data_IF_323544335891
#
_entry.id   IF_323544335891
#
_cell.length_a   1.000
_cell.length_b   1.000
_cell.length_c   1.000
_cell.angle_alpha   90.00
_cell.angle_beta   90.00
_cell.angle_gamma   90.00
#
_symmetry.space_group_name_H-M   'P 1'
#
loop_
_entity.id
_entity.type
_entity.pdbx_description
1 polymer ?
#
# COMPACT_ATOMS: atom_id res chain seq x y z
N UNK A 1 -6.12 0.82 21.99
CA UNK A 1 -5.72 -0.79 20.91
C UNK A 1 -5.00 -0.47 19.64
N UNK A 2 -3.79 -0.93 19.64
CA UNK A 2 -3.59 -1.62 18.26
C UNK A 2 -4.47 -2.76 17.96
N UNK A 3 -4.66 -2.71 16.68
CA UNK A 3 -5.70 -3.46 16.33
C UNK A 3 -4.77 -4.80 15.99
N UNK A 4 -5.00 -6.02 16.22
CA UNK A 4 -3.94 -7.05 15.57
C UNK A 4 -3.92 -6.84 14.17
N UNK A 5 -2.71 -7.01 13.79
CA UNK A 5 -2.64 -7.16 12.37
C UNK A 5 -2.49 -8.13 11.70
N UNK A 6 -4.09 -8.39 11.35
CA UNK A 6 -4.49 -9.59 10.49
C UNK A 6 -3.55 -9.69 8.86
N UNK A 7 -3.14 -10.77 8.95
CA UNK A 7 -2.38 -11.31 7.63
C UNK A 7 -3.34 -11.96 6.71
N UNK A 8 -3.47 -12.01 5.68
CA UNK A 8 -3.75 -12.32 4.43
C UNK A 8 -3.04 -13.71 3.50
N UNK A 9 -4.08 -14.71 3.30
CA UNK A 9 -3.22 -15.46 2.18
C UNK A 9 -3.42 -14.85 1.34
N UNK A 10 -2.36 -15.52 0.28
CA UNK A 10 -2.41 -15.17 -1.53
C UNK A 10 -3.80 -15.02 -2.03
N UNK A 11 -4.56 -16.32 -2.23
CA UNK A 11 -5.59 -16.44 -2.17
C UNK A 11 -7.10 -15.14 -2.22
N UNK A 12 -6.91 -14.52 -0.71
CA UNK A 12 -7.63 -13.06 -0.25
C UNK A 12 -7.29 -12.27 -1.52
N UNK A 13 -5.97 -12.46 -1.36
CA UNK A 13 -5.56 -10.77 -2.73
C UNK A 13 -6.02 -11.20 -3.92
N UNK A 14 -6.25 -12.72 -4.94
CA UNK A 14 -6.82 -12.98 -5.72
C UNK A 14 -7.97 -12.69 -5.78
N UNK A 15 -8.48 -13.03 -4.97
CA UNK A 15 -9.73 -12.29 -4.64
C UNK A 15 -10.65 -11.27 -4.48
N UNK A 16 -9.43 -10.07 -3.64
CA UNK A 16 -9.91 -8.84 -3.33
C UNK A 16 -9.70 -8.30 -5.18
N UNK A 17 -8.94 -8.53 -5.98
CA UNK A 17 -8.49 -8.31 -7.20
C UNK A 17 -9.60 -8.44 -7.91
N UNK A 18 -9.96 -9.62 -7.93
CA UNK A 18 -11.33 -9.90 -9.13
C UNK A 18 -12.22 -9.37 -8.86
N UNK A 19 -12.48 -9.02 -7.31
CA UNK A 19 -14.02 -8.21 -6.71
C UNK A 19 -13.90 -6.78 -7.48
N UNK A 20 -12.73 -6.21 -7.85
CA UNK A 20 -12.40 -4.89 -8.04
C UNK A 20 -11.97 -4.88 -9.19
N UNK A 21 -12.23 -5.97 -10.36
CA UNK A 21 -11.89 -5.82 -11.63
C UNK A 21 -10.50 -5.82 -12.12
N UNK A 22 -9.79 -5.87 -11.30
CA UNK A 22 -8.01 -5.80 -11.52
C UNK A 22 -7.54 -7.03 -11.83
N UNK A 23 -8.33 -8.13 -11.63
CA UNK A 23 -7.63 -9.45 -12.11
C UNK A 23 -7.26 -9.68 -13.31
N UNK A 24 -6.06 -10.41 -13.64
CA UNK A 24 -5.98 -10.84 -15.12
C UNK A 24 -6.21 -12.71 -15.40
N UNK A 25 -5.00 -13.25 -14.60
CA UNK A 25 -4.77 -14.40 -14.52
C UNK A 25 -3.85 -14.33 -13.14
N UNK A 26 -3.88 -15.47 -12.98
CA UNK A 26 -2.65 -16.25 -11.63
C UNK A 26 -1.99 -17.62 -12.14
N UNK A 27 -0.86 -18.37 -11.81
CA UNK A 27 -0.41 -19.47 -11.58
C UNK A 27 0.16 -19.30 -9.78
N UNK A 28 -0.43 -20.04 -9.17
CA UNK A 28 -0.20 -20.03 -7.82
C UNK A 28 0.67 -21.33 -7.42
N UNK A 29 0.82 -22.28 -8.04
CA UNK A 29 1.93 -23.82 -7.94
C UNK A 29 0.88 -24.43 -6.37
N UNK A 30 0.21 -24.44 -6.55
CA UNK A 30 -0.90 -25.17 -5.02
C UNK A 30 0.04 -24.25 -3.55
N UNK A 31 0.44 -23.11 -3.69
CA UNK A 31 1.15 -21.96 -2.56
C UNK A 31 -0.45 -20.77 -2.21
N UNK A 32 -1.59 -21.29 -2.41
CA UNK A 32 -2.85 -20.88 -2.11
C UNK A 32 -2.88 -19.87 -0.60
N UNK A 33 -2.81 -20.96 -0.24
CA UNK A 33 -2.78 -20.66 1.45
C UNK A 33 -1.64 -20.22 2.06
N UNK A 34 -0.56 -19.59 0.99
CA UNK A 34 0.60 -19.07 2.01
C UNK A 34 0.04 -17.56 2.06
N UNK A 35 0.58 -17.47 3.64
CA UNK A 35 0.10 -15.80 4.13
C UNK A 35 0.91 -15.16 3.92
N UNK A 36 0.57 -13.86 3.44
CA UNK A 36 1.63 -12.42 2.81
C UNK A 36 1.86 -11.78 4.66
N UNK A 37 3.17 -11.61 5.00
CA UNK A 37 3.67 -11.04 5.92
C UNK A 37 3.86 -9.47 5.55
N UNK A 38 4.41 -9.23 4.74
CA UNK A 38 4.97 -7.72 4.24
C UNK A 38 4.92 -7.90 2.27
N UNK A 39 4.87 -6.48 2.43
CA UNK A 39 4.49 -6.04 1.00
C UNK A 39 4.67 -5.01 0.99
N UNK A 40 5.71 -5.00 -0.58
CA UNK A 40 6.64 -3.98 -1.25
C UNK A 40 7.10 -3.91 -2.74
N UNK A 41 7.40 -2.83 -3.14
CA UNK A 41 7.86 -2.86 -4.31
C UNK A 41 9.29 -2.58 -4.26
N UNK A 42 9.94 -2.28 -3.42
CA UNK A 42 11.52 -2.22 -3.41
C UNK A 42 12.06 -3.51 -3.04
N UNK A 43 13.07 -3.69 -3.63
CA UNK A 43 13.64 -5.13 -3.59
C UNK A 43 14.59 -5.33 -1.98
N UNK A 44 14.57 -4.05 -1.74
CA UNK A 44 15.45 -3.84 -0.47
C UNK A 44 14.94 -3.99 0.60
N UNK A 45 14.08 -3.98 0.89
CA UNK A 45 12.74 -3.72 1.57
C UNK A 45 12.21 -5.26 1.92
N UNK A 46 12.24 -6.50 1.08
CA UNK A 46 12.32 -7.64 1.14
C UNK A 46 12.05 -8.64 2.65
N UNK A 47 11.41 -9.06 2.63
CA UNK A 47 11.47 -10.04 4.24
C UNK A 47 10.75 -11.58 3.24
N UNK A 48 11.07 -12.35 4.66
CA UNK A 48 10.35 -13.91 4.35
C UNK A 48 8.31 -13.85 3.92
N UNK A 49 8.03 -14.39 3.40
CA UNK A 49 6.61 -14.15 3.06
C UNK A 49 5.85 -12.87 2.45
N UNK A 50 6.73 -12.39 1.54
CA UNK A 50 6.70 -11.14 0.90
C UNK A 50 6.09 -11.32 -0.31
N UNK A 51 4.63 -10.47 -0.92
CA UNK A 51 4.15 -10.28 -1.75
C UNK A 51 5.13 -8.82 -2.49
N UNK A 52 5.78 -9.09 -3.72
CA UNK A 52 6.25 -8.14 -4.29
C UNK A 52 5.64 -8.22 -5.54
N UNK A 53 5.53 -6.41 -5.58
CA UNK A 53 4.82 -5.62 -6.89
C UNK A 53 6.16 -4.80 -7.59
N UNK A 54 6.05 -5.75 -9.11
CA UNK A 54 6.65 -5.33 -10.06
C UNK A 54 5.73 -4.34 -10.48
N UNK A 55 6.40 -2.65 -10.29
CA UNK A 55 5.74 -1.42 -10.81
C UNK A 55 6.60 -0.39 -11.08
N UNK A 56 6.58 0.12 -12.01
CA UNK A 56 7.54 1.52 -12.58
C UNK A 56 7.90 0.93 -13.70
N UNK A 57 8.36 2.54 -14.43
CA UNK A 57 8.83 2.28 -15.71
C UNK A 57 10.26 1.69 -15.53
N UNK A 58 11.46 2.17 -14.23
CA UNK A 58 12.50 1.92 -14.23
C UNK A 58 12.35 0.53 -13.64
N UNK A 59 11.25 -0.85 -13.26
CA UNK A 59 11.81 -2.04 -13.08
C UNK A 59 12.17 -2.37 -13.97
N UNK A 60 13.20 -3.35 -13.40
CA UNK A 60 14.03 -4.37 -14.27
C UNK A 60 13.86 -5.74 -13.81
N UNK A 61 13.83 -6.99 -14.23
CA UNK A 61 13.56 -8.25 -13.61
C UNK A 61 14.69 -8.90 -12.90
N UNK A 62 15.60 -7.81 -12.77
CA UNK A 62 16.82 -8.23 -11.64
C UNK A 62 16.61 -8.12 -10.31
N UNK A 63 15.49 -6.96 -10.19
CA UNK A 63 15.05 -6.63 -9.04
C UNK A 63 14.05 -7.87 -8.46
N UNK A 64 13.26 -8.27 -8.84
CA UNK A 64 12.62 -9.68 -8.85
C UNK A 64 13.56 -10.76 -8.35
N UNK A 65 14.10 -11.06 -9.34
CA UNK A 65 14.91 -12.16 -8.77
C UNK A 65 15.68 -12.09 -7.48
N UNK A 66 16.38 -10.57 -7.29
CA UNK A 66 16.45 -10.39 -6.29
C UNK A 66 15.64 -10.68 -4.59
N UNK A 67 14.10 -9.87 -4.94
CA UNK A 67 12.92 -10.16 -4.18
C UNK A 67 12.65 -11.49 -4.14
N UNK A 68 12.90 -12.43 -4.48
CA UNK A 68 12.92 -13.68 -5.12
C UNK A 68 14.00 -14.97 -3.55
N UNK A 69 14.81 -13.96 -3.88
CA UNK A 69 16.38 -14.43 -3.45
C UNK A 69 15.82 -14.21 -1.89
N UNK A 70 15.72 -13.30 -1.51
CA UNK A 70 15.21 -12.97 -0.16
C UNK A 70 13.64 -13.20 0.54
N UNK A 71 13.20 -13.74 0.19
CA UNK A 71 12.26 -14.63 0.44
C UNK A 71 10.25 -13.82 -0.01
N UNK A 72 10.45 -13.26 -1.64
CA UNK A 72 9.15 -12.90 -1.83
C UNK A 72 8.83 -14.49 -2.16
N UNK A 73 7.39 -14.30 -1.95
CA UNK A 73 6.37 -15.71 -2.25
C UNK A 73 5.54 -15.02 -2.99
N UNK A 74 5.38 -14.74 -3.68
CA UNK A 74 4.46 -14.66 -4.51
C UNK A 74 4.71 -13.02 -4.94
N UNK A 75 4.72 -12.61 -6.71
CA UNK A 75 5.00 -11.42 -6.82
C UNK A 75 3.43 -10.69 -7.63
N UNK A 76 3.15 -9.78 -7.87
CA UNK A 76 2.17 -9.13 -8.59
C UNK A 76 2.78 -8.21 -10.22
N UNK A 77 2.16 -8.51 -10.85
CA UNK A 77 2.38 -7.50 -12.59
C UNK A 77 1.44 -7.44 -13.24
N UNK A 78 2.24 -6.92 -14.73
CA UNK A 78 1.31 -6.77 -16.25
C UNK A 78 1.20 -7.88 -16.90
N UNK A 79 2.34 -8.59 -16.59
CA UNK A 79 3.26 -9.60 -17.62
C UNK A 79 3.81 -10.55 -16.71
N UNK A 80 4.09 -11.71 -17.11
CA UNK A 80 4.77 -12.98 -16.25
C UNK A 80 6.27 -12.96 -16.72
N UNK A 81 6.94 -13.01 -15.32
CA UNK A 81 8.27 -12.95 -15.91
C UNK A 81 9.19 -14.26 -15.68
N UNK A 82 10.31 -14.51 -16.83
CA UNK A 82 11.00 -16.30 -16.76
C UNK A 82 11.86 -15.90 -15.05
N UNK A 83 11.76 -16.83 -14.46
CA UNK A 83 12.19 -17.17 -13.19
C UNK A 83 13.00 -18.68 -13.28
N UNK A 84 14.25 -18.93 -12.69
CA UNK A 84 14.85 -19.92 -12.52
C UNK A 84 14.18 -21.40 -11.69
N UNK A 85 12.78 -19.98 -10.60
CA UNK A 85 11.91 -21.35 -9.67
C UNK A 85 10.85 -21.03 -9.85
N UNK A 86 9.86 -22.20 -10.11
CA UNK A 86 8.09 -21.52 -9.59
C UNK A 86 7.64 -20.96 -8.50
N UNK A 87 7.78 -19.98 -9.06
CA UNK A 87 7.30 -18.55 -7.86
C UNK A 87 5.94 -18.52 -7.75
N UNK A 88 5.09 -18.21 -7.49
CA UNK A 88 3.50 -18.40 -7.37
C UNK A 88 3.25 -16.01 -8.22
N UNK A 89 2.02 -16.83 -8.91
CA UNK A 89 2.45 -14.75 -9.57
C UNK A 89 0.66 -14.42 -10.08
N UNK A 90 -0.02 -13.47 -9.81
CA UNK A 90 -0.51 -12.92 -9.87
C UNK A 90 -0.60 -11.38 -10.69
N UNK A 91 -1.23 -11.70 -12.26
CA UNK A 91 -1.48 -10.87 -13.35
C UNK A 91 -1.90 -9.64 -13.18
N UNK A 92 -2.02 -8.37 -13.47
CA UNK A 92 -3.25 -7.67 -13.16
C UNK A 92 -3.71 -6.56 -14.34
N UNK A 93 -4.34 -6.17 -14.80
CA UNK A 93 -4.65 -5.06 -15.87
C UNK A 93 -4.13 -3.72 -15.73
N UNK A 94 -3.56 -3.29 -14.26
CA UNK A 94 -2.88 -1.96 -14.04
C UNK A 94 -2.39 -2.08 -12.90
N UNK A 95 -1.38 -2.41 -12.34
CA UNK A 95 -0.27 -2.32 -11.46
C UNK A 95 -0.56 -1.29 -10.34
N UNK A 96 -0.86 0.14 -11.15
CA UNK A 96 -0.90 1.25 -10.19
C UNK A 96 -2.29 0.87 -9.39
N UNK A 97 -3.36 1.12 -10.26
CA UNK A 97 -4.79 0.78 -9.52
C UNK A 97 -4.62 -0.79 -8.59
N UNK A 98 -3.96 -1.59 -8.84
CA UNK A 98 -3.94 -3.06 -8.10
C UNK A 98 -3.06 -2.50 -6.93
N UNK A 99 -2.24 -1.77 -6.83
CA UNK A 99 -1.41 -1.57 -5.26
C UNK A 99 -2.47 -1.51 -4.43
N UNK A 100 -3.20 0.25 -5.02
CA UNK A 100 -4.36 0.45 -4.25
C UNK A 100 -5.15 -0.85 -2.97
N UNK A 101 -5.28 -1.43 -3.57
CA UNK A 101 -6.22 -2.93 -3.34
C UNK A 101 -5.40 -3.63 -2.51
N UNK A 102 -4.54 -4.18 -2.98
CA UNK A 102 -3.85 -4.67 -1.84
C UNK A 102 -2.96 -4.09 -0.89
N UNK A 103 -2.95 -2.46 -1.25
CA UNK A 103 -2.72 -1.68 0.46
C UNK A 103 -3.47 -2.55 1.08
N UNK A 104 -4.74 -1.83 1.06
CA UNK A 104 -6.02 -1.67 1.43
C UNK A 104 -6.22 -2.84 2.05
N UNK A 105 -6.02 -4.02 1.51
CA UNK A 105 -6.20 -5.56 2.14
C UNK A 105 -5.31 -5.19 3.56
N UNK A 106 -4.00 -5.16 2.94
CA UNK A 106 -2.13 -5.61 3.56
C UNK A 106 -2.67 -5.07 5.01
N UNK A 107 -3.39 -3.67 4.36
CA UNK A 107 -3.16 -2.96 6.20
C UNK A 107 -4.50 -2.85 6.66
N UNK A 108 -5.83 -3.83 6.60
CA UNK A 108 -7.14 -4.30 7.13
C UNK A 108 -7.93 -2.78 6.81
N UNK A 109 -8.07 -2.32 5.07
CA UNK A 109 -9.01 -1.67 4.62
C UNK A 109 -8.55 -0.33 6.15
N UNK A 110 -7.72 0.52 6.50
CA UNK A 110 -7.56 1.52 7.75
C UNK A 110 -8.45 2.75 7.38
N UNK A 111 -8.81 3.11 6.15
CA UNK A 111 -9.82 4.31 5.68
C UNK A 111 -11.46 3.93 6.35
N UNK A 112 -11.31 2.68 7.00
CA UNK A 112 -13.01 2.51 7.48
C UNK A 112 -12.94 3.25 8.66
N UNK A 113 -12.11 3.09 9.63
CA UNK A 113 -11.93 3.64 10.85
C UNK A 113 -11.67 4.98 11.40
N UNK A 114 -11.17 5.61 9.99
CA UNK A 114 -10.86 6.88 9.64
C UNK A 114 -11.92 8.43 8.78
N UNK A 115 -12.26 9.42 9.36
CA UNK A 115 -12.78 10.25 8.82
C UNK A 115 -11.99 11.44 7.40
N UNK A 116 -11.70 11.29 6.63
CA UNK A 116 -11.34 11.52 5.68
C UNK A 116 -11.36 12.74 4.79
N UNK A 117 -10.75 13.95 4.66
CA UNK A 117 -11.21 15.24 3.86
C UNK A 117 -9.94 15.37 2.96
N UNK A 118 -10.76 15.19 1.78
CA UNK A 118 -10.07 15.81 0.66
C UNK A 118 -10.00 17.40 0.26
N UNK A 119 -9.03 17.99 0.03
CA UNK A 119 -9.01 19.30 -0.37
C UNK A 119 -8.35 19.60 -1.84
N UNK A 120 -9.39 19.65 -2.74
CA UNK A 120 -8.28 19.95 -4.67
C UNK A 120 -8.52 21.30 -4.86
N UNK A 121 -7.68 21.62 -5.71
CA UNK A 121 -7.50 23.19 -6.26
C UNK A 121 -6.09 23.46 -7.05
N UNK A 122 -6.09 24.03 -8.02
CA UNK A 122 -4.83 24.69 -8.69
C UNK A 122 -3.91 25.71 -7.63
N UNK A 123 -4.42 26.29 -6.53
CA UNK A 123 -4.27 27.21 -5.30
C UNK A 123 -4.74 26.68 -4.30
N UNK A 124 -4.14 27.09 -2.89
CA UNK A 124 -4.46 27.16 -1.88
C UNK A 124 -4.71 25.78 -1.38
N UNK A 125 -4.22 24.75 -1.67
CA UNK A 125 -4.87 23.16 -0.62
C UNK A 125 -3.79 22.98 0.23
N UNK A 126 -2.96 23.45 0.34
CA UNK A 126 -2.16 23.11 1.55
C UNK A 126 -2.48 24.31 2.81
N UNK A 127 -2.66 25.32 2.58
CA UNK A 127 -3.09 26.55 3.35
C UNK A 127 -4.40 25.87 3.93
N UNK A 128 -5.39 25.89 2.93
CA UNK A 128 -6.52 25.25 3.58
C UNK A 128 -6.61 24.01 4.15
N UNK A 129 -5.90 23.04 4.39
CA UNK A 129 -5.91 21.94 4.73
C UNK A 129 -5.07 22.17 6.47
N UNK A 130 -4.37 23.52 6.33
CA UNK A 130 -3.60 23.43 7.58
C UNK A 130 -4.60 24.06 8.11
N UNK A 131 -5.36 25.38 7.40
CA UNK A 131 -6.59 26.12 8.41
C UNK A 131 -7.40 25.38 9.26
N UNK A 132 -7.74 24.01 8.07
CA UNK A 132 -8.55 23.05 9.04
C UNK A 132 -7.57 22.21 10.04
N UNK A 133 -7.14 21.79 9.79
CA UNK A 133 -6.31 21.14 10.44
C UNK A 133 -6.28 21.57 12.10
N UNK A 134 -6.02 23.15 12.10
CA UNK A 134 -6.06 23.78 13.24
C UNK A 134 -7.53 23.90 13.82
N UNK A 135 -8.16 24.42 13.12
CA UNK A 135 -9.98 24.09 13.98
C UNK A 135 -9.94 22.77 14.09
N UNK A 136 -9.82 21.71 13.63
CA UNK A 136 -10.00 20.42 14.13
C UNK A 136 -9.32 20.18 15.04
N UNK A 137 -8.20 20.32 15.26
CA UNK A 137 -7.15 20.08 16.54
C UNK A 137 -7.77 20.71 17.67
N UNK A 138 -7.98 21.99 17.92
CA UNK A 138 -8.84 22.55 18.84
C UNK A 138 -10.00 22.11 19.22
N UNK A 139 -10.83 21.18 18.17
CA UNK A 139 -11.68 21.05 18.98
C UNK A 139 -11.80 19.70 19.49
N UNK A 140 -10.79 18.73 18.60
CA UNK A 140 -10.27 17.63 19.43
C UNK A 140 -9.66 17.67 20.63
N UNK A 141 -8.82 18.27 21.24
CA UNK A 141 -7.88 18.63 21.96
C UNK A 141 -9.07 19.36 23.67
N UNK A 142 -9.90 19.67 22.99
CA UNK A 142 -11.58 20.08 24.24
C UNK A 142 -11.99 18.79 24.46
N UNK A 143 -11.95 17.26 23.66
CA UNK A 143 -12.22 16.37 24.17
C UNK A 143 -11.42 14.98 24.22
N UNK A 144 -9.92 15.74 25.08
CA UNK A 144 -9.03 15.04 25.32
C UNK A 144 -8.67 13.82 24.13
N UNK A 145 -9.14 14.34 22.99
CA UNK A 145 -8.77 13.75 21.61
C UNK A 145 -7.45 13.89 21.44
N UNK A 146 -7.03 12.95 20.43
CA UNK A 146 -5.20 13.14 19.68
C UNK A 146 -5.27 14.30 18.56
N UNK A 147 -4.53 15.01 18.15
CA UNK A 147 -4.56 15.65 17.17
C UNK A 147 -4.92 14.42 15.38
N UNK A 148 -4.89 15.65 14.20
CA UNK A 148 -5.51 14.81 13.30
C UNK A 148 -4.32 14.72 12.67
N UNK A 149 -4.20 13.88 11.68
CA UNK A 149 -3.34 13.81 10.77
C UNK A 149 -3.70 14.92 9.39
N UNK A 150 -2.11 14.80 8.85
CA UNK A 150 -2.36 15.45 7.83
C UNK A 150 -1.08 14.53 6.53
N UNK A 151 -1.98 14.88 5.32
CA UNK A 151 -1.02 14.68 4.38
C UNK A 151 -1.31 15.60 3.73
N UNK A 152 0.23 16.45 3.45
CA UNK A 152 0.64 17.27 2.21
C UNK A 152 1.57 17.39 1.51
N UNK A 153 1.84 18.38 0.68
CA UNK A 153 3.12 18.39 -0.22
C UNK A 153 4.29 19.19 0.91
N UNK A 154 3.86 19.30 1.71
CA UNK A 154 4.95 19.69 2.77
C UNK A 154 5.51 19.24 3.82
N UNK A 155 4.61 18.38 4.39
CA UNK A 155 4.60 17.21 5.29
C UNK A 155 3.40 16.34 5.25
N UNK A 156 4.09 15.07 6.29
CA UNK A 156 3.19 14.25 6.77
C UNK A 156 3.14 14.08 7.92
N UNK A 157 1.91 14.01 8.81
CA UNK A 157 1.77 14.09 10.21
C UNK A 157 0.82 12.79 10.38
N UNK A 158 1.04 11.77 11.13
CA UNK A 158 0.32 10.30 11.66
C UNK A 158 -0.72 10.84 13.16
N UNK A 159 -0.51 12.05 13.59
CA UNK A 159 -0.61 12.04 14.76
C UNK A 159 0.16 11.53 15.76
N UNK A 160 1.94 11.24 15.17
CA UNK A 160 2.73 10.77 16.20
C UNK A 160 3.89 11.84 16.16
N UNK A 161 4.35 11.02 14.70
CA UNK A 161 5.60 11.91 13.96
C UNK A 161 4.99 12.86 12.79
N UNK A 162 6.29 14.10 12.41
CA UNK A 162 6.06 14.30 11.02
C UNK A 162 7.11 14.26 10.84
N UNK A 163 7.17 13.84 9.31
CA UNK A 163 7.88 13.72 7.91
C UNK A 163 7.94 14.65 7.15
N UNK A 164 9.13 15.33 6.29
CA UNK A 164 8.92 15.90 5.54
C UNK A 164 8.63 15.34 3.94
N UNK A 165 7.61 15.75 3.29
CA UNK A 165 6.84 15.30 1.68
C UNK A 165 7.95 15.73 1.26
N UNK A 166 8.50 14.39 0.19
CA UNK A 166 9.29 14.81 -0.93
C UNK A 166 8.26 14.47 -1.96
N UNK A 167 6.96 14.03 -1.94
CA UNK A 167 6.19 13.85 -3.46
C UNK A 167 4.92 14.71 -2.78
N UNK A 168 3.82 14.95 -3.62
CA UNK A 168 2.08 15.42 -3.61
C UNK A 168 1.44 14.57 -2.68
N UNK A 169 1.67 13.11 -3.11
CA UNK A 169 0.99 12.64 -3.01
C UNK A 169 1.49 10.51 -3.14
N UNK A 170 1.63 10.43 -1.61
CA UNK A 170 2.52 9.00 -1.30
C UNK A 170 2.12 7.81 -2.24
N UNK A 171 2.54 6.88 -2.55
CA UNK A 171 2.10 5.81 -3.11
C UNK A 171 1.29 4.68 -2.47
N UNK A 172 0.40 4.26 -2.74
CA UNK A 172 -0.78 3.41 -1.95
C UNK A 172 -0.32 2.52 -1.10
N UNK A 173 0.84 2.18 -1.19
CA UNK A 173 1.82 1.11 0.23
C UNK A 173 1.97 2.08 1.53
N UNK A 174 2.85 3.29 0.72
CA UNK A 174 2.76 4.07 1.82
C UNK A 174 1.77 4.88 2.13
N UNK A 175 0.82 5.17 2.14
CA UNK A 175 -0.84 6.14 2.39
C UNK A 175 -1.29 5.38 3.41
N UNK A 176 -1.27 3.84 3.21
CA UNK A 176 -1.78 3.31 4.38
C UNK A 176 -1.12 3.17 5.99
#
# INVERSE_FOLDING_TARGET
KMAEMKFYKIQEYVEALRKRGMFASCELYGKEENVIRNLTYNSKEVSEDTLFICKGAAFKPVYLREAVGKGAVCYISEKVFELEAEVPYILVKDIREAMSVLANLFYNNPWEDLRLVGVGGTKGKSTSVYYMKAIVDDYLEAQNKKDSAVISSIDIYDGKSKVESHITTPEAVELQ
#
